data_IF_880954698312
#
_entry.id   IF_880954698312
#
_cell.length_a   1.000
_cell.length_b   1.000
_cell.length_c   1.000
_cell.angle_alpha   90.00
_cell.angle_beta   90.00
_cell.angle_gamma   90.00
#
_symmetry.space_group_name_H-M   'P 1'
#
loop_
_entity.id
_entity.type
_entity.pdbx_description
1 polymer ?
#
# COMPACT_ATOMS: atom_id res chain seq x y z
N UNK A 1 7.56 39.11 -37.08
CA UNK A 1 7.79 39.64 -35.82
C UNK A 1 7.54 38.07 -35.40
N UNK A 2 8.51 37.24 -34.41
CA UNK A 2 8.34 35.85 -34.02
C UNK A 2 8.18 36.62 -32.53
N UNK A 3 7.35 36.39 -31.71
CA UNK A 3 7.47 36.38 -29.95
C UNK A 3 8.00 35.14 -29.60
N UNK A 4 8.79 34.95 -29.20
CA UNK A 4 9.40 33.25 -28.41
C UNK A 4 8.57 33.15 -27.27
N UNK A 5 7.60 31.97 -27.34
CA UNK A 5 7.07 30.97 -26.31
C UNK A 5 7.99 30.64 -25.40
N UNK A 6 8.10 31.56 -24.05
CA UNK A 6 8.59 30.85 -22.88
C UNK A 6 7.67 29.98 -22.47
N UNK A 7 7.78 28.86 -22.51
CA UNK A 7 7.09 27.73 -22.30
C UNK A 7 8.03 26.99 -20.81
N UNK A 8 7.60 27.82 -19.23
CA UNK A 8 8.41 27.24 -18.18
C UNK A 8 8.16 25.99 -18.13
N UNK A 9 9.49 25.45 -17.51
CA UNK A 9 9.67 23.92 -17.23
C UNK A 9 9.76 23.51 -16.08
N UNK A 10 8.68 24.15 -15.31
CA UNK A 10 7.77 23.97 -13.83
C UNK A 10 7.20 22.38 -13.99
N UNK A 11 6.58 21.61 -15.21
CA UNK A 11 5.92 20.41 -15.21
C UNK A 11 6.49 19.39 -15.05
N UNK A 12 8.24 19.16 -15.25
CA UNK A 12 8.60 17.77 -15.53
C UNK A 12 9.23 18.07 -13.79
N UNK A 13 10.00 18.91 -13.12
CA UNK A 13 10.22 18.65 -11.68
C UNK A 13 9.49 18.02 -10.85
N UNK A 14 8.12 18.38 -11.48
CA UNK A 14 7.09 18.25 -10.19
C UNK A 14 6.45 16.75 -10.51
N UNK A 15 6.69 16.30 -12.29
CA UNK A 15 6.53 14.64 -12.22
C UNK A 15 7.59 13.92 -11.79
N UNK A 16 9.01 14.46 -12.14
CA UNK A 16 10.16 13.72 -11.23
C UNK A 16 10.10 13.60 -9.47
N UNK A 17 9.58 14.61 -8.94
CA UNK A 17 9.01 14.24 -7.65
C UNK A 17 7.92 13.58 -6.91
N UNK A 18 6.83 13.82 -8.03
CA UNK A 18 6.15 12.90 -8.13
C UNK A 18 6.27 10.96 -8.24
N UNK A 19 7.42 10.81 -9.08
CA UNK A 19 7.50 9.47 -9.26
C UNK A 19 8.52 8.75 -8.22
N UNK A 20 9.22 9.97 -7.62
CA UNK A 20 9.94 9.77 -6.18
C UNK A 20 9.48 9.13 -4.92
N UNK A 21 7.96 10.14 -5.12
CA UNK A 21 7.50 9.99 -3.96
C UNK A 21 6.37 8.64 -4.17
N UNK A 22 6.00 8.17 -5.65
CA UNK A 22 5.49 6.96 -5.66
C UNK A 22 6.40 5.91 -5.56
N UNK A 23 7.40 5.67 -5.67
CA UNK A 23 8.42 4.64 -5.45
C UNK A 23 8.77 4.74 -3.96
N UNK A 24 9.22 5.27 -3.18
CA UNK A 24 8.93 5.69 -1.47
C UNK A 24 7.64 4.72 -0.76
N UNK A 25 6.57 4.95 -1.55
CA UNK A 25 5.10 4.77 -1.35
C UNK A 25 4.85 3.33 -1.27
N UNK A 26 5.61 2.87 -2.60
CA UNK A 26 5.75 1.40 -2.68
C UNK A 26 6.41 0.63 -2.01
N UNK A 27 7.74 1.05 -1.76
CA UNK A 27 8.48 0.45 -0.93
C UNK A 27 8.15 0.26 0.32
N UNK A 28 7.32 1.33 0.90
CA UNK A 28 6.76 1.64 2.53
C UNK A 28 5.51 0.49 2.27
N UNK A 29 4.85 0.35 1.55
CA UNK A 29 3.99 -0.46 0.98
C UNK A 29 4.08 -2.19 1.77
N UNK A 30 5.23 -2.45 0.59
CA UNK A 30 5.80 -3.94 0.76
C UNK A 30 6.51 -4.15 1.92
N UNK A 31 7.13 -3.21 2.84
CA UNK A 31 7.63 -3.35 3.74
C UNK A 31 6.49 -3.55 5.36
N UNK A 32 5.36 -2.68 5.16
CA UNK A 32 4.12 -2.97 5.97
C UNK A 32 3.22 -3.95 5.91
N UNK A 33 3.17 -4.53 4.65
CA UNK A 33 2.62 -6.21 4.36
C UNK A 33 3.43 -6.88 4.96
N UNK A 34 4.77 -7.23 4.44
CA UNK A 34 6.12 -7.86 5.39
C UNK A 34 5.79 -7.58 7.09
N UNK A 35 5.41 -6.46 7.74
CA UNK A 35 4.93 -6.28 9.02
C UNK A 35 4.13 -7.17 8.91
N UNK A 36 3.27 -6.77 8.32
CA UNK A 36 1.57 -7.88 8.37
C UNK A 36 2.17 -8.92 8.60
N UNK A 37 2.85 -9.74 7.89
CA UNK A 37 2.78 -11.22 6.98
C UNK A 37 3.52 -11.58 8.45
N UNK A 38 4.79 -11.32 9.10
CA UNK A 38 5.38 -11.36 10.05
C UNK A 38 4.08 -11.67 11.27
N UNK A 39 3.61 -10.43 11.74
CA UNK A 39 2.73 -10.54 12.84
C UNK A 39 1.28 -11.48 12.71
N UNK A 40 0.78 -11.56 11.46
CA UNK A 40 0.22 -13.36 11.21
C UNK A 40 1.08 -14.15 11.80
N UNK A 41 1.76 -14.13 10.78
CA UNK A 41 2.98 -15.90 11.50
C UNK A 41 3.37 -15.93 12.64
N UNK A 42 3.58 -14.79 13.46
CA UNK A 42 3.89 -15.09 14.70
C UNK A 42 2.78 -14.91 15.58
N UNK A 43 1.47 -14.70 15.78
CA UNK A 43 0.68 -14.55 16.09
C UNK A 43 0.18 -15.96 16.23
N UNK A 44 -0.18 -15.74 17.53
CA UNK A 44 -0.95 -17.39 18.02
C UNK A 44 -2.39 -17.03 17.72
N UNK A 45 -3.25 -17.02 16.61
CA UNK A 45 -4.51 -16.94 15.65
C UNK A 45 -5.65 -17.33 16.50
N UNK A 46 -6.41 -16.18 17.30
CA UNK A 46 -7.84 -16.69 18.07
C UNK A 46 -8.52 -16.30 16.71
N UNK A 47 -9.19 -16.91 16.16
CA UNK A 47 -10.08 -17.31 14.61
C UNK A 47 -11.47 -17.05 15.95
N UNK A 48 -12.14 -15.86 15.66
CA UNK A 48 -13.55 -15.66 15.59
C UNK A 48 -13.80 -15.73 14.26
N UNK A 49 -15.08 -17.23 14.23
CA UNK A 49 -15.29 -17.78 13.10
C UNK A 49 -16.94 -17.13 13.26
N UNK A 50 -17.21 -16.76 12.23
CA UNK A 50 -18.80 -16.19 11.49
C UNK A 50 -18.84 -17.07 10.66
N UNK A 51 -20.67 -17.35 10.12
CA UNK A 51 -21.39 -17.96 9.10
C UNK A 51 -20.37 -18.03 7.75
N UNK A 52 -19.85 -16.77 7.31
CA UNK A 52 -19.34 -16.22 6.17
C UNK A 52 -18.06 -16.42 5.90
N UNK A 53 -17.39 -15.99 7.18
CA UNK A 53 -16.30 -15.47 7.46
C UNK A 53 -15.14 -15.90 8.29
N UNK A 54 -14.14 -16.34 8.67
CA UNK A 54 -13.22 -16.41 10.25
C UNK A 54 -12.35 -15.16 10.18
N UNK A 55 -12.10 -14.64 11.35
CA UNK A 55 -11.30 -13.15 11.46
C UNK A 55 -10.46 -13.71 12.50
N UNK A 56 -9.29 -13.45 12.03
CA UNK A 56 -8.64 -13.18 13.33
C UNK A 56 -8.37 -11.93 14.75
N UNK A 57 -9.08 -12.36 16.12
CA UNK A 57 -9.07 -10.66 16.54
C UNK A 57 -8.09 -9.92 16.54
N UNK A 58 -7.14 -10.79 16.92
CA UNK A 58 -5.73 -9.88 17.12
C UNK A 58 -4.86 -9.43 16.08
N UNK A 59 -4.32 -10.05 14.68
CA UNK A 59 -3.97 -9.87 13.86
C UNK A 59 -5.14 -9.86 12.36
N UNK A 60 -6.15 -9.54 12.84
CA UNK A 60 -7.08 -9.27 12.02
C UNK A 60 -7.05 -9.85 10.46
N UNK A 61 -6.20 -11.04 10.24
CA UNK A 61 -6.33 -12.11 9.42
C UNK A 61 -7.63 -12.27 8.96
N UNK A 62 -8.27 -12.55 7.94
CA UNK A 62 -9.65 -12.82 7.83
C UNK A 62 -9.72 -13.65 6.17
N UNK A 63 -10.30 -14.79 6.38
CA UNK A 63 -10.67 -15.73 5.81
C UNK A 63 -12.03 -15.53 5.21
N UNK A 64 -12.44 -15.56 4.41
CA UNK A 64 -13.87 -15.96 3.72
C UNK A 64 -14.21 -17.60 3.26
N UNK A 65 -14.89 -17.84 4.14
CA UNK A 65 -15.51 -19.50 4.13
C UNK A 65 -16.04 -19.56 2.92
N UNK A 66 -16.14 -18.90 1.60
CA UNK A 66 -17.63 -19.27 0.62
C UNK A 66 -16.27 -19.11 -0.87
N UNK A 67 -16.43 -20.58 -1.25
CA UNK A 67 -15.77 -20.33 -2.97
C UNK A 67 -16.68 -20.05 -3.74
#
# INVERSE_FOLDING_TARGET
MAQPFTGKPQSFENVAALKSEILRLKERIVELEQQISDIQQKCRHVFFETPVMRKCIKCHYAESLYY
#
